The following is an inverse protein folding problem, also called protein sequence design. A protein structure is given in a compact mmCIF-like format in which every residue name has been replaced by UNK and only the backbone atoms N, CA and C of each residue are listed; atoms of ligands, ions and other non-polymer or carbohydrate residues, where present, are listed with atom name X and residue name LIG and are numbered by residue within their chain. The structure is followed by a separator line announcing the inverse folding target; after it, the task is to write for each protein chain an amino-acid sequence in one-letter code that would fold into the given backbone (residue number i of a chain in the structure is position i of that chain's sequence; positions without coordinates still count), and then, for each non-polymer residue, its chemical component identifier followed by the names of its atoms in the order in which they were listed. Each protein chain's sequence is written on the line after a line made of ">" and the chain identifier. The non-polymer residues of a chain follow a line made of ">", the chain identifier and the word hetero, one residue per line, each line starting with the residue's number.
data_IF_328362245069
#
_entry.id   IF_328362245069
#
_cell.length_a   1.000
_cell.length_b   1.000
_cell.length_c   1.000
_cell.angle_alpha   90.00
_cell.angle_beta   90.00
_cell.angle_gamma   90.00
#
_symmetry.space_group_name_H-M   'P 1'
#
loop_
_entity.id
_entity.type
_entity.pdbx_description
1 polymer ?
#
# COMPACT_ATOMS: atom_id res chain seq x y z
N UNK A 1 2.18 1.25 12.66
CA UNK A 1 2.76 1.60 14.49
C UNK A 1 4.23 1.17 15.12
N UNK A 2 4.84 0.14 14.02
CA UNK A 2 6.53 -0.28 14.32
C UNK A 2 7.33 0.16 14.10
N UNK A 3 6.79 1.31 13.09
CA UNK A 3 7.82 2.21 12.54
C UNK A 3 7.64 3.78 13.02
N UNK A 4 6.52 3.97 13.87
CA UNK A 4 6.39 5.76 13.97
C UNK A 4 6.09 5.22 15.80
N UNK A 5 6.66 6.60 16.17
CA UNK A 5 6.74 6.66 17.48
C UNK A 5 7.95 7.11 18.39
N UNK A 6 8.02 7.47 19.78
CA UNK A 6 9.22 7.28 20.61
C UNK A 6 10.38 6.16 20.32
N UNK A 7 11.41 6.99 19.74
CA UNK A 7 12.58 5.80 20.06
C UNK A 7 12.60 4.45 18.98
N UNK A 8 11.57 5.19 17.93
CA UNK A 8 11.36 4.02 16.66
C UNK A 8 12.15 5.00 15.17
N UNK A 9 11.85 4.00 14.16
CA UNK A 9 12.76 4.83 12.85
C UNK A 9 11.71 6.01 12.77
N UNK A 10 10.68 6.38 12.81
CA UNK A 10 10.29 7.64 12.71
C UNK A 10 10.03 8.17 14.34
N UNK A 11 10.72 8.70 14.64
CA UNK A 11 10.64 8.97 16.11
C UNK A 11 10.15 10.34 16.40
N UNK A 12 8.94 10.21 16.86
CA UNK A 12 8.15 11.61 17.10
C UNK A 12 8.36 12.48 18.24
N UNK A 13 9.73 12.24 18.58
CA UNK A 13 10.43 13.33 19.47
C UNK A 13 10.78 14.27 19.08
N UNK A 14 11.65 13.79 17.71
CA UNK A 14 12.46 14.39 16.78
C UNK A 14 11.97 15.23 15.36
N UNK A 15 10.78 14.25 14.81
CA UNK A 15 10.03 14.62 14.05
C UNK A 15 8.55 14.93 14.14
N UNK A 16 7.97 16.17 13.30
CA UNK A 16 6.60 16.03 13.28
C UNK A 16 6.09 15.69 12.46
N UNK A 17 5.27 14.42 12.61
CA UNK A 17 5.01 13.07 11.64
C UNK A 17 3.23 14.01 10.92
N UNK A 18 3.37 14.05 9.82
CA UNK A 18 1.29 14.09 8.93
C UNK A 18 1.38 12.80 8.32
N UNK A 19 0.16 12.39 8.78
CA UNK A 19 -0.50 11.40 8.01
C UNK A 19 -2.18 11.60 7.84
N UNK A 20 -2.41 11.52 6.47
CA UNK A 20 -3.74 12.11 6.29
C UNK A 20 -4.26 10.82 5.39
N UNK A 21 -5.91 11.03 6.04
CA UNK A 21 -6.77 9.74 5.06
C UNK A 21 -7.20 9.88 3.48
N UNK A 22 -7.01 9.09 2.62
CA UNK A 22 -7.01 8.80 1.41
C UNK A 22 -8.56 9.77 1.03
N UNK A 23 -8.76 10.65 -0.29
CA UNK A 23 -9.75 10.41 -1.10
C UNK A 23 -9.77 9.26 -1.75
N UNK A 24 -11.49 9.22 -1.28
CA UNK A 24 -12.31 8.00 -1.98
C UNK A 24 -12.44 6.79 -1.16
N UNK A 25 -12.81 7.71 0.48
CA UNK A 25 -13.35 7.01 1.51
C UNK A 25 -12.86 6.25 2.38
N UNK A 26 -11.50 6.82 2.58
CA UNK A 26 -10.13 6.16 3.50
C UNK A 26 -10.82 6.70 4.91
N UNK A 27 -10.67 6.54 5.95
CA UNK A 27 -11.29 7.21 7.54
C UNK A 27 -12.25 8.18 7.08
N UNK A 28 -11.87 9.30 6.95
CA UNK A 28 -12.89 10.69 7.48
C UNK A 28 -12.80 11.17 6.52
N UNK A 29 -11.68 10.83 5.29
CA UNK A 29 -12.20 11.71 3.97
C UNK A 29 -13.24 11.48 2.67
N UNK A 30 -13.86 12.29 2.36
CA UNK A 30 -14.35 12.25 1.39
C UNK A 30 -14.45 10.90 0.29
N UNK A 31 -15.76 10.36 0.60
CA UNK A 31 -15.87 9.13 -0.30
C UNK A 31 -17.18 8.81 -1.35
N UNK A 32 -17.41 7.57 -1.82
CA UNK A 32 -18.38 7.52 -2.23
C UNK A 32 -19.66 7.55 -1.41
N UNK A 33 -20.83 7.98 -1.96
CA UNK A 33 -22.06 7.31 -1.15
C UNK A 33 -22.83 6.17 -1.64
N UNK A 34 -23.17 6.06 -1.33
CA UNK A 34 -24.70 4.41 -1.87
C UNK A 34 -25.52 5.24 -2.70
N UNK A 35 -25.65 4.57 -4.32
CA UNK A 35 -26.47 5.78 -5.27
C UNK A 35 -25.59 7.08 -5.69
N UNK A 36 -25.09 7.47 -4.89
CA UNK A 36 -24.18 9.06 -5.68
C UNK A 36 -23.05 8.53 -6.38
N UNK A 37 -23.13 9.34 -7.57
CA UNK A 37 -22.09 9.49 -8.60
C UNK A 37 -20.92 9.95 -7.74
N UNK A 38 -19.63 9.44 -7.73
CA UNK A 38 -18.34 9.58 -7.34
C UNK A 38 -17.50 9.33 -8.62
N UNK A 39 -16.50 10.73 -8.33
CA UNK A 39 -15.27 10.77 -9.65
C UNK A 39 -14.79 9.41 -10.07
N UNK A 40 -13.36 9.01 -10.44
CA UNK A 40 -12.94 8.65 -10.43
C UNK A 40 -11.21 9.34 -10.30
N UNK A 41 -10.73 8.60 -8.86
CA UNK A 41 -9.16 9.49 -8.56
C UNK A 41 -8.28 8.33 -8.75
N UNK A 42 -7.12 9.33 -8.96
CA UNK A 42 -5.81 8.98 -9.03
C UNK A 42 -4.71 9.05 -8.21
N UNK A 43 -3.50 8.71 -7.91
CA UNK A 43 -2.53 8.71 -7.41
C UNK A 43 -2.59 10.62 -7.15
N UNK A 44 -2.64 11.33 -8.35
CA UNK A 44 -2.10 12.15 -9.02
C UNK A 44 -3.23 13.57 -7.50
N UNK A 45 -4.81 13.25 -8.00
CA UNK A 45 -5.20 13.21 -6.47
C UNK A 45 -5.23 13.61 -5.80
N UNK A 46 -4.62 12.22 -4.81
CA UNK A 46 -4.02 12.32 -3.55
C UNK A 46 -3.14 13.32 -3.24
N UNK A 47 -1.87 13.44 -4.59
CA UNK A 47 -0.59 14.35 -4.35
C UNK A 47 -1.01 15.72 -3.86
N UNK A 48 -2.10 15.87 -5.07
CA UNK A 48 -3.14 17.06 -5.25
C UNK A 48 -3.81 17.48 -3.46
N UNK A 49 -4.38 16.37 -2.97
CA UNK A 49 -4.81 16.64 -1.69
C UNK A 49 -4.13 16.91 -0.33
N UNK A 50 -2.68 16.37 -0.83
CA UNK A 50 -1.22 16.63 0.24
C UNK A 50 -1.53 17.73 -0.25
N UNK A 51 -0.74 18.95 -1.13
CA UNK A 51 -0.15 19.62 -1.44
C UNK A 51 -1.48 21.09 -0.81
N UNK A 52 -2.40 20.70 -0.65
CA UNK A 52 -3.30 21.90 -0.39
C UNK A 52 -3.71 21.46 1.44
N UNK A 53 -3.67 20.60 1.71
CA UNK A 53 -3.44 20.19 2.89
C UNK A 53 -2.11 20.95 3.79
N UNK A 54 -0.71 20.45 2.95
CA UNK A 54 0.09 21.01 3.23
C UNK A 54 0.25 23.14 3.60
N UNK A 55 -0.34 23.53 2.63
CA UNK A 55 -0.66 24.87 2.25
C UNK A 55 -1.99 25.27 3.19
N UNK A 56 -2.95 24.29 3.71
CA UNK A 56 -3.84 24.75 4.63
C UNK A 56 -3.12 25.00 6.30
N UNK A 57 -2.26 23.71 6.58
CA UNK A 57 -1.29 23.81 7.47
C UNK A 57 -0.12 24.79 7.65
N UNK A 58 0.20 25.55 6.55
CA UNK A 58 1.52 26.49 5.98
C UNK A 58 2.71 26.00 6.63
N UNK A 59 2.27 24.72 5.46
CA UNK A 59 3.87 23.64 5.83
C UNK A 59 4.25 24.38 4.37
N UNK A 60 5.37 24.64 4.35
CA UNK A 60 6.28 24.69 2.98
C UNK A 60 7.08 23.55 2.24
N UNK A 61 7.38 22.85 2.76
CA UNK A 61 7.81 21.81 2.48
C UNK A 61 8.34 20.75 3.40
N UNK A 62 8.56 19.04 2.98
CA UNK A 62 8.96 18.26 3.96
C UNK A 62 9.78 17.82 4.29
N UNK A 63 10.41 17.64 5.02
CA UNK A 63 11.63 16.89 5.22
C UNK A 63 12.06 14.99 4.54
N UNK A 64 11.17 14.69 4.50
CA UNK A 64 10.10 13.25 3.46
C UNK A 64 9.33 12.99 3.36
N UNK A 65 8.59 12.38 2.46
CA UNK A 65 7.63 11.54 2.31
C UNK A 65 8.38 10.06 2.46
N UNK A 66 7.77 9.50 3.17
CA UNK A 66 7.39 8.29 4.13
C UNK A 66 6.55 7.60 3.15
N UNK A 67 6.07 6.32 2.55
CA UNK A 67 5.16 5.74 1.61
C UNK A 67 5.55 4.47 1.31
N UNK A 68 4.51 3.13 1.91
CA UNK A 68 4.39 1.52 1.42
C UNK A 68 3.40 1.03 0.05
N UNK A 69 3.38 0.65 -0.42
CA UNK A 69 2.91 0.40 -1.21
C UNK A 69 1.97 1.35 -1.73
N UNK A 70 0.59 1.77 -1.99
CA UNK A 70 -0.14 2.89 -2.45
C UNK A 70 0.46 4.16 -1.78
N UNK A 71 0.84 4.33 -0.66
CA UNK A 71 1.42 5.20 -0.04
C UNK A 71 2.66 5.86 -0.52
N UNK A 72 3.73 4.84 -1.30
CA UNK A 72 4.83 5.29 -2.24
C UNK A 72 4.36 5.91 -3.81
N UNK A 73 3.64 4.94 -3.89
CA UNK A 73 2.77 5.67 -5.32
C UNK A 73 2.36 7.03 -5.54
N UNK A 74 1.35 7.64 -4.03
CA UNK A 74 1.14 9.04 -4.01
C UNK A 74 2.79 9.59 -3.09
N UNK A 75 3.64 9.22 -3.29
CA UNK A 75 4.71 9.86 -2.93
C UNK A 75 5.70 10.11 -3.87
N UNK A 76 5.35 9.22 -5.16
CA UNK A 76 5.91 9.45 -6.11
C UNK A 76 5.03 10.64 -7.32
N UNK A 77 3.95 10.47 -6.98
CA UNK A 77 2.70 11.35 -8.17
C UNK A 77 2.92 13.04 -7.23
N UNK A 78 3.21 12.74 -6.05
CA UNK A 78 3.76 14.18 -5.16
C UNK A 78 4.96 15.02 -5.78
N UNK A 79 6.09 14.28 -5.72
CA UNK A 79 7.77 14.44 -5.86
C UNK A 79 7.13 14.84 -7.61
N UNK A 80 7.02 14.04 -8.23
CA UNK A 80 6.69 14.76 -10.07
C UNK A 80 5.94 15.78 -10.29
N UNK A 81 4.77 16.00 -9.24
CA UNK A 81 4.36 17.16 -9.50
C UNK A 81 4.29 18.43 -8.22
N UNK A 82 5.26 18.12 -7.42
CA UNK A 82 5.95 19.38 -6.21
C UNK A 82 7.58 18.85 -5.93
N UNK A 83 8.06 19.15 -6.96
CA UNK A 83 9.87 18.46 -6.68
C UNK A 83 10.24 20.00 -5.61
N UNK A 84 9.47 20.78 -5.11
CA UNK A 84 10.09 21.46 -4.30
C UNK A 84 9.68 21.60 -2.85
N UNK A 85 8.04 20.79 -2.57
CA UNK A 85 7.68 20.56 -1.33
C UNK A 85 8.25 19.72 -0.71
N UNK A 86 9.13 18.95 -1.41
CA UNK A 86 9.70 17.57 -0.66
C UNK A 86 11.54 17.18 -1.00
N UNK A 87 11.82 17.37 0.41
CA UNK A 87 13.45 16.75 0.31
C UNK A 87 13.49 15.86 -0.14
N UNK A 88 13.08 14.71 0.11
CA UNK A 88 13.54 13.45 0.11
C UNK A 88 12.42 12.18 -0.06
N UNK A 89 12.27 11.23 -0.96
CA UNK A 89 11.39 10.30 -0.76
C UNK A 89 12.09 8.68 -0.22
N UNK A 90 11.03 7.98 0.55
CA UNK A 90 11.21 6.82 1.28
C UNK A 90 10.52 6.03 0.98
N UNK A 91 10.45 5.07 -0.39
CA UNK A 91 9.10 4.57 -0.71
C UNK A 91 9.32 2.85 -0.71
N UNK A 92 8.37 1.95 -0.25
CA UNK A 92 8.73 0.55 0.09
C UNK A 92 7.77 -0.04 -0.84
N UNK A 93 7.97 -1.15 -1.73
CA UNK A 93 7.17 -1.67 -2.33
C UNK A 93 5.98 -0.82 -3.12
N UNK A 94 6.67 -0.19 -4.26
CA UNK A 94 5.99 1.16 -5.11
C UNK A 94 6.83 1.22 -6.40
N UNK A 95 6.46 1.29 -7.24
CA UNK A 95 6.60 1.59 -8.99
C UNK A 95 6.10 2.55 -9.42
N UNK A 96 6.39 2.88 -10.48
CA UNK A 96 5.77 4.01 -10.99
C UNK A 96 4.69 3.57 -12.06
N UNK A 97 4.32 2.54 -12.11
CA UNK A 97 2.74 1.59 -12.60
C UNK A 97 2.63 0.71 -11.69
N UNK A 98 1.30 0.29 -11.91
CA UNK A 98 0.79 -0.86 -11.44
C UNK A 98 1.38 -2.66 -12.19
N UNK A 99 2.20 -3.84 -11.67
CA UNK A 99 2.30 -4.40 -12.36
C UNK A 99 1.01 -5.33 -12.99
N UNK A 100 0.66 -5.45 -14.38
CA UNK A 100 -0.20 -6.26 -15.19
C UNK A 100 -1.01 -6.93 -14.52
N UNK A 101 -0.13 -8.00 -13.76
CA UNK A 101 -0.62 -9.35 -12.66
C UNK A 101 -1.50 -8.67 -11.19
N UNK A 102 -0.92 -7.55 -10.62
CA UNK A 102 -1.40 -6.89 -10.08
C UNK A 102 -2.79 -6.24 -10.39
N UNK A 103 -2.61 -5.87 -11.61
CA UNK A 103 -4.07 -5.24 -11.99
C UNK A 103 -5.16 -6.16 -12.42
N UNK A 104 -4.87 -7.61 -12.79
CA UNK A 104 -5.83 -8.37 -12.60
C UNK A 104 -6.51 -8.68 -11.94
N UNK A 105 -5.36 -8.86 -10.58
CA UNK A 105 -6.08 -9.82 -9.30
C UNK A 105 -6.95 -8.25 -8.82
N UNK A 106 -6.60 -6.75 -8.68
CA UNK A 106 -7.41 -6.39 -8.75
C UNK A 106 -8.70 -6.58 -8.82
N UNK A 107 -8.53 -6.03 -10.50
CA UNK A 107 -9.64 -6.33 -11.38
C UNK A 107 -11.02 -7.50 -10.37
N UNK A 108 -10.25 -9.04 -10.79
CA UNK A 108 -11.13 -10.15 -9.75
C UNK A 108 -11.26 -9.71 -8.14
N UNK A 109 -10.72 -9.01 -7.48
CA UNK A 109 -11.55 -8.24 -6.52
C UNK A 109 -12.77 -6.93 -6.33
N UNK A 110 -12.55 -6.60 -7.38
CA UNK A 110 -13.10 -5.46 -7.79
C UNK A 110 -14.75 -6.25 -8.55
N UNK A 111 -14.39 -7.38 -9.37
CA UNK A 111 -15.87 -7.70 -9.70
C UNK A 111 -16.62 -8.68 -8.54
N UNK A 112 -16.54 -9.59 -7.44
CA UNK A 112 -16.02 -9.97 -6.46
C UNK A 112 -16.93 -9.20 -5.75
N UNK A 113 -16.53 -8.02 -5.49
CA UNK A 113 -17.48 -6.72 -4.85
C UNK A 113 -18.48 -6.37 -5.74
N UNK A 114 -18.46 -5.87 -6.70
CA UNK A 114 -19.41 -5.20 -7.47
C UNK A 114 -20.71 -6.30 -7.67
N UNK A 115 -20.15 -7.65 -8.30
CA UNK A 115 -21.27 -8.80 -7.99
C UNK A 115 -21.97 -8.65 -6.26
N UNK A 116 -21.01 -8.42 -5.56
CA UNK A 116 -21.69 -8.87 -3.82
C UNK A 116 -23.12 -7.19 -3.72
N UNK A 117 -22.25 -6.41 -4.51
CA UNK A 117 -23.30 -5.50 -4.18
C UNK A 117 -24.61 -5.34 -4.73
N UNK A 118 -24.49 -6.02 -6.00
CA UNK A 118 -25.65 -5.87 -6.57
C UNK A 118 -26.71 -7.21 -6.48
N UNK A 119 -26.08 -8.37 -5.28
CA UNK A 119 -26.94 -9.46 -4.50
C UNK A 119 -27.18 -8.95 -3.25
N UNK A 120 -27.02 -7.78 -3.08
CA UNK A 120 -27.05 -6.66 -1.39
C UNK A 120 -26.68 -7.43 0.04
N UNK A 121 -24.82 -7.92 -0.44
CA UNK A 121 -24.61 -8.71 0.20
C UNK A 121 -22.96 -7.75 0.26
N UNK A 122 -23.23 -6.47 0.80
CA UNK A 122 -21.33 -5.87 0.29
C UNK A 122 -20.28 -6.28 1.16
N UNK A 123 -20.69 -6.71 2.32
CA UNK A 123 -19.54 -7.20 3.33
C UNK A 123 -19.09 -8.78 2.91
N UNK A 124 -19.97 -9.62 2.86
CA UNK A 124 -19.33 -10.94 2.08
C UNK A 124 -18.30 -10.62 0.59
N UNK A 125 -18.70 -9.60 0.28
CA UNK A 125 -18.21 -9.62 -1.03
C UNK A 125 -16.41 -8.83 -0.86
N UNK A 126 -16.54 -7.79 0.03
CA UNK A 126 -15.45 -7.65 0.84
C UNK A 126 -14.49 -8.53 1.08
N UNK A 127 -15.21 -8.89 2.11
CA UNK A 127 -14.54 -10.61 2.66
C UNK A 127 -14.35 -11.25 1.71
N UNK A 128 -14.66 -11.90 0.60
CA UNK A 128 -13.94 -12.68 -0.37
C UNK A 128 -12.65 -11.78 -1.09
N UNK A 129 -13.08 -10.21 -1.39
CA UNK A 129 -11.95 -9.79 -1.58
C UNK A 129 -10.84 -10.02 -1.23
N UNK A 130 -10.91 -9.58 0.45
CA UNK A 130 -9.94 -9.63 1.03
C UNK A 130 -8.88 -11.06 1.02
N UNK A 131 -9.70 -11.88 1.39
CA UNK A 131 -9.19 -13.25 1.13
C UNK A 131 -8.69 -13.88 -0.40
N UNK A 132 -8.85 -12.91 -0.88
CA UNK A 132 -8.10 -13.00 -2.25
C UNK A 132 -6.57 -12.07 -2.20
N UNK A 133 -6.67 -11.15 -1.81
CA UNK A 133 -5.67 -9.94 -1.38
C UNK A 133 -4.69 -10.77 -0.45
N UNK A 134 -4.99 -11.41 0.84
CA UNK A 134 -4.40 -12.01 1.77
C UNK A 134 -3.06 -13.09 1.06
N UNK A 135 -4.37 -14.00 -0.01
CA UNK A 135 -3.13 -14.84 -0.39
C UNK A 135 -2.05 -14.73 -1.68
N UNK A 136 -2.52 -13.04 -2.11
CA UNK A 136 -1.09 -12.40 -2.69
C UNK A 136 -0.44 -11.80 -2.24
N UNK A 137 -0.45 -10.94 -0.81
CA UNK A 137 0.21 -10.28 -0.02
C UNK A 137 1.90 -11.15 0.85
N UNK A 138 1.55 -12.67 0.29
CA UNK A 138 1.91 -13.18 1.09
C UNK A 138 2.94 -13.96 0.54
N UNK A 139 4.29 -14.80 0.39
CA UNK A 139 4.33 -15.41 -0.27
C UNK A 139 4.69 -16.76 -0.29
N UNK A 140 4.63 -17.74 -0.89
CA UNK A 140 4.16 -19.30 -1.04
C UNK A 140 5.16 -19.83 -0.23
N UNK A 141 6.16 -19.72 0.27
CA UNK A 141 7.11 -19.88 1.70
C UNK A 141 6.37 -20.30 2.79
N UNK A 142 5.89 -18.62 3.21
CA UNK A 142 4.77 -18.41 4.52
C UNK A 142 3.96 -19.31 4.37
N UNK A 143 3.06 -19.02 3.38
CA UNK A 143 2.10 -20.34 3.57
C UNK A 143 2.35 -21.58 3.88
N UNK A 144 3.42 -22.38 3.11
CA UNK A 144 3.97 -23.88 3.03
C UNK A 144 4.23 -23.38 4.55
N UNK A 145 5.07 -22.73 5.18
CA UNK A 145 5.04 -22.79 6.71
C UNK A 145 3.96 -22.48 7.72
N UNK A 146 3.00 -22.15 7.29
CA UNK A 146 1.69 -22.12 8.54
C UNK A 146 0.91 -22.77 8.20
N UNK A 147 0.74 -22.95 6.96
CA UNK A 147 -0.77 -23.96 6.62
C UNK A 147 0.03 -25.38 6.29
N UNK A 148 -0.30 -26.66 6.75
CA UNK A 148 -0.07 -28.11 6.11
C UNK A 148 -1.38 -28.06 5.30
N UNK A 149 -0.83 -28.71 4.18
CA UNK A 149 -1.97 -29.56 3.21
C UNK A 149 -2.72 -30.54 3.79
N UNK A 150 -3.17 -30.52 5.21
CA UNK A 150 -3.93 -31.82 6.09
C UNK A 150 -5.48 -30.76 6.06
N UNK A 151 -6.14 -32.12 5.21
CA UNK A 151 -7.45 -31.72 5.59
C UNK A 151 -8.11 -31.97 6.81
N UNK A 152 -8.76 -31.64 7.84
CA UNK A 152 -9.69 -31.72 8.75
C UNK A 152 -10.87 -32.19 8.40
N UNK A 153 -11.50 -33.23 8.45
CA UNK A 153 -13.42 -33.68 8.57
C UNK A 153 -13.80 -33.51 9.38
N UNK A 154 -15.21 -32.48 9.54
CA UNK A 154 -16.02 -32.09 10.71
C UNK A 154 -17.58 -32.26 9.71
N UNK A 155 -18.59 -33.48 10.26
CA UNK A 155 -20.08 -33.07 9.54
C UNK A 155 -20.01 -33.60 8.66
N UNK A 156 -19.20 -34.25 8.33
CA UNK A 156 -19.53 -34.42 6.43
C UNK A 156 -18.53 -33.88 5.26
N UNK A 157 -18.02 -32.49 5.91
CA UNK A 157 -17.34 -31.81 4.81
C UNK A 157 -15.96 -31.44 5.29
N UNK A 158 -14.69 -31.25 4.79
CA UNK A 158 -13.20 -31.27 4.47
C UNK A 158 -13.08 -30.07 3.98
N UNK A 159 -12.34 -29.61 5.36
CA UNK A 159 -11.33 -28.01 5.76
C UNK A 159 -10.51 -28.44 5.41
N UNK A 160 -9.25 -26.96 5.16
CA UNK A 160 -8.10 -27.04 5.57
C UNK A 160 -7.79 -25.51 6.24
N UNK A 161 -6.74 -25.81 7.11
CA UNK A 161 -5.94 -24.45 7.94
C UNK A 161 -6.01 -23.55 7.57
N UNK A 162 -6.08 -23.23 6.06
CA UNK A 162 -5.47 -21.92 5.32
C UNK A 162 -6.76 -21.12 4.74
N UNK A 163 -7.59 -22.36 5.04
CA UNK A 163 -9.25 -21.67 5.11
C UNK A 163 -9.94 -20.46 6.42
N UNK A 164 -9.48 -21.08 7.45
CA UNK A 164 -9.49 -20.48 8.54
C UNK A 164 -9.02 -19.14 8.57
N UNK A 165 -7.90 -19.20 8.18
CA UNK A 165 -7.20 -17.96 7.80
C UNK A 165 -7.58 -16.61 7.61
N UNK A 166 -7.84 -17.19 5.99
CA UNK A 166 -8.72 -16.66 4.53
C UNK A 166 -10.39 -16.50 5.56
N UNK A 167 -11.24 -16.79 6.44
CA UNK A 167 -12.23 -16.80 6.20
C UNK A 167 -12.57 -16.97 7.59
N UNK A 168 -11.69 -16.32 8.59
CA UNK A 168 -12.14 -15.95 10.12
C UNK A 168 -13.50 -15.81 10.56
N UNK A 169 -14.25 -16.61 11.53
CA UNK A 169 -15.36 -16.47 11.98
C UNK A 169 -15.81 -14.80 12.54
N UNK A 170 -14.90 -14.24 12.95
CA UNK A 170 -14.99 -12.99 13.23
C UNK A 170 -14.76 -11.88 12.36
N UNK A 171 -14.60 -11.98 11.65
CA UNK A 171 -13.68 -10.76 10.62
C UNK A 171 -14.86 -9.42 9.99
N UNK A 172 -14.32 -8.39 10.82
CA UNK A 172 -14.91 -6.98 10.33
C UNK A 172 -13.46 -6.60 9.64
N UNK A 173 -13.67 -5.96 8.66
CA UNK A 173 -13.06 -5.32 7.79
C UNK A 173 -11.99 -4.09 8.79
N UNK A 174 -10.73 -4.12 9.04
CA UNK A 174 -10.29 -2.88 9.85
C UNK A 174 -10.73 -1.64 9.24
N UNK A 175 -11.27 -0.76 10.03
CA UNK A 175 -11.72 0.53 9.80
C UNK A 175 -12.64 0.83 8.92
N UNK A 176 -13.62 0.09 8.93
CA UNK A 176 -15.01 -0.17 8.29
C UNK A 176 -15.12 0.41 6.95
N UNK A 177 -14.17 0.21 6.35
CA UNK A 177 -14.15 0.15 4.46
C UNK A 177 -15.59 -0.09 4.32
N UNK A 178 -16.06 0.67 3.49
CA UNK A 178 -17.17 0.61 2.47
C UNK A 178 -16.83 -0.04 1.05
N UNK A 179 -17.90 -1.08 0.56
CA UNK A 179 -17.34 -1.44 -0.89
C UNK A 179 -17.54 -0.71 -1.87
N UNK A 180 -18.08 0.38 -1.88
CA UNK A 180 -18.17 1.63 -3.06
C UNK A 180 -16.56 2.68 -2.43
N UNK A 181 -16.17 2.65 -1.27
CA UNK A 181 -14.93 3.14 -1.23
C UNK A 181 -13.52 1.79 -1.44
N UNK A 182 -13.99 0.82 -1.43
CA UNK A 182 -12.97 -0.28 -1.68
C UNK A 182 -12.66 -0.06 -3.16
N UNK A 183 -13.60 -0.49 -4.15
CA UNK A 183 -13.76 -0.03 -5.64
C UNK A 183 -13.07 0.93 -5.65
N UNK A 184 -12.83 2.79 -5.58
CA UNK A 184 -12.95 3.68 -5.44
C UNK A 184 -11.03 3.55 -5.69
N UNK A 185 -10.43 3.29 -4.21
CA UNK A 185 -9.80 2.76 -3.63
C UNK A 185 -8.54 1.95 -4.67
N UNK A 186 -9.59 0.70 -4.95
CA UNK A 186 -8.47 -0.03 -6.13
C UNK A 186 -8.55 0.30 -7.18
N UNK A 187 -9.53 1.09 -7.80
CA UNK A 187 -9.32 1.84 -8.92
C UNK A 187 -7.68 2.45 -8.90
N UNK A 188 -8.22 3.45 -8.04
CA UNK A 188 -6.73 4.25 -8.11
C UNK A 188 -5.46 3.48 -7.86
N UNK A 189 -5.20 2.55 -7.63
CA UNK A 189 -4.12 1.53 -7.38
C UNK A 189 -4.01 1.30 -8.91
N UNK A 190 -4.50 0.94 -9.52
CA UNK A 190 -4.71 0.78 -11.03
C UNK A 190 -4.65 1.56 -12.18
N UNK A 191 -4.37 2.81 -11.68
CA UNK A 191 -4.80 4.15 -12.43
C UNK A 191 -3.22 4.66 -12.42
N UNK A 192 -2.41 4.12 -11.25
CA UNK A 192 -0.93 5.13 -10.94
C UNK A 192 -0.26 4.95 -12.51
N UNK A 193 0.04 6.03 -12.54
CA UNK A 193 0.92 6.00 -13.63
C UNK A 193 1.78 7.42 -13.71
N UNK A 194 3.28 7.70 -13.32
CA UNK A 194 3.96 8.34 -13.02
C UNK A 194 5.26 8.55 -14.33
N UNK A 195 6.02 9.55 -14.39
CA UNK A 195 7.03 9.24 -15.80
C UNK A 195 8.23 9.79 -14.18
N UNK A 196 8.83 8.81 -13.95
CA UNK A 196 10.16 8.44 -13.34
C UNK A 196 11.18 9.49 -13.43
N UNK A 197 11.53 9.62 -14.72
CA UNK A 197 12.37 10.59 -15.70
C UNK A 197 12.01 11.99 -14.87
N UNK A 198 10.90 12.22 -14.57
CA UNK A 198 11.05 14.23 -14.18
C UNK A 198 10.99 13.97 -12.99
N UNK A 199 11.16 13.07 -12.11
CA UNK A 199 11.39 12.78 -10.40
C UNK A 199 12.88 13.01 -10.09
N UNK A 200 13.19 14.02 -9.66
CA UNK A 200 14.50 14.69 -9.04
C UNK A 200 14.49 14.63 -7.52
N UNK A 201 13.90 14.35 -6.65
CA UNK A 201 13.98 14.20 -5.67
C UNK A 201 14.69 13.40 -5.28
N UNK A 202 15.48 13.63 -4.42
CA UNK A 202 15.99 12.57 -3.67
C UNK A 202 15.75 11.20 -3.16
N UNK A 203 16.03 9.77 -3.65
CA UNK A 203 15.07 8.81 -3.94
C UNK A 203 15.35 7.60 -2.78
N UNK A 204 14.91 7.26 -1.74
CA UNK A 204 15.19 5.97 -1.39
C UNK A 204 14.48 4.35 -2.13
N UNK A 205 14.75 3.81 -2.64
CA UNK A 205 13.75 3.13 -2.71
C UNK A 205 14.21 1.15 -2.51
N UNK A 206 12.79 0.71 -1.10
CA UNK A 206 13.17 -0.57 -1.02
C UNK A 206 12.41 -1.64 -1.84
N UNK A 207 12.65 -2.29 -2.41
CA UNK A 207 11.69 -3.68 -2.94
C UNK A 207 11.94 -5.24 -1.80
N UNK A 208 11.36 -5.71 -1.89
CA UNK A 208 11.34 -6.77 -1.38
C UNK A 208 11.27 -8.19 -2.35
N UNK A 209 12.36 -9.24 -2.09
CA UNK A 209 12.55 -9.86 -3.18
C UNK A 209 11.46 -10.99 -3.01
N UNK A 210 10.50 -11.29 -2.65
CA UNK A 210 9.55 -12.24 -2.36
C UNK A 210 8.08 -11.11 -2.84
N UNK A 211 8.16 -10.16 -2.93
CA UNK A 211 7.07 -9.31 -3.20
C UNK A 211 6.43 -9.78 -4.61
N UNK A 212 5.18 -10.41 -5.00
CA UNK A 212 4.40 -10.90 -5.83
C UNK A 212 3.68 -9.71 -6.43
N UNK A 213 3.57 -8.51 -5.47
CA UNK A 213 2.45 -7.25 -6.31
C UNK A 213 2.97 -6.51 -6.86
N UNK A 214 4.11 -6.12 -6.27
CA UNK A 214 5.25 -5.16 -6.78
C UNK A 214 6.81 -6.03 -7.30
N UNK A 215 6.47 -6.75 -8.12
CA UNK A 215 8.29 -7.41 -8.42
C UNK A 215 9.41 -6.61 -8.27
N UNK A 216 9.94 -7.02 -7.39
CA UNK A 216 11.52 -5.98 -7.21
C UNK A 216 11.87 -5.64 -9.02
N UNK A 217 11.61 -6.66 -10.18
CA UNK A 217 12.04 -5.82 -11.35
C UNK A 217 11.22 -4.56 -11.70
N UNK A 218 10.35 -4.21 -10.94
CA UNK A 218 9.75 -2.78 -11.18
C UNK A 218 9.67 -2.00 -10.78
N UNK A 219 10.33 -2.20 -9.42
CA UNK A 219 11.48 -1.36 -8.45
C UNK A 219 13.00 -0.93 -8.74
N UNK A 220 13.40 -1.77 -9.61
CA UNK A 220 14.67 -1.92 -10.36
C UNK A 220 14.41 -0.91 -11.41
N UNK A 221 13.68 -0.99 -12.12
CA UNK A 221 13.09 -0.60 -13.37
C UNK A 221 13.15 1.23 -12.60
N UNK A 222 12.25 0.76 -12.13
CA UNK A 222 11.52 2.80 -11.48
C UNK A 222 13.27 3.78 -11.31
N UNK A 223 14.09 2.64 -10.33
CA UNK A 223 14.81 3.49 -9.73
C UNK A 223 15.68 3.92 -11.01
N UNK A 224 16.11 3.14 -12.20
CA UNK A 224 17.10 2.76 -13.11
C UNK A 224 16.95 4.33 -14.42
N UNK A 225 15.29 4.71 -14.06
CA UNK A 225 15.34 5.40 -14.89
C UNK A 225 14.87 7.43 -14.14
N UNK A 226 15.00 7.01 -12.90
CA UNK A 226 15.27 8.28 -11.78
C UNK A 226 16.62 8.87 -11.67
N UNK A 227 16.99 10.19 -11.86
CA UNK A 227 18.04 10.62 -11.88
C UNK A 227 18.71 10.80 -10.57
N UNK A 228 17.80 10.73 -9.38
CA UNK A 228 18.56 10.91 -8.49
C UNK A 228 17.74 9.40 -7.03
N UNK A 229 18.33 8.65 -7.68
CA UNK A 229 17.50 7.13 -6.69
C UNK A 229 18.73 6.26 -6.10
N UNK A 230 17.78 5.39 -4.76
CA UNK A 230 19.25 4.46 -4.66
C UNK A 230 18.05 3.73 -4.49
N UNK A 231 18.54 1.94 -4.54
CA UNK A 231 17.36 1.16 -4.44
C UNK A 231 18.24 0.39 -3.27
N UNK A 232 17.48 -0.14 -2.47
CA UNK A 232 18.16 -1.38 -1.32
C UNK A 232 17.13 -2.68 -1.19
N UNK A 233 17.49 -3.64 -1.37
CA UNK A 233 16.52 -4.79 -1.63
C UNK A 233 16.34 -5.59 -0.23
N UNK A 234 15.46 -5.82 0.17
CA UNK A 234 15.23 -6.65 1.56
C UNK A 234 14.65 -8.21 0.72
N UNK A 235 14.59 -9.34 1.85
CA UNK A 235 14.45 -10.42 1.83
C UNK A 235 13.09 -10.38 2.97
N UNK A 236 11.84 -11.24 2.17
CA UNK A 236 10.83 -11.31 3.64
C UNK A 236 10.11 -12.67 3.29
N UNK A 237 10.20 -13.60 3.65
CA UNK A 237 8.31 -14.55 3.57
C UNK A 237 7.75 -13.84 3.50
N UNK A 238 7.10 -12.34 4.11
CA UNK A 238 5.87 -11.84 3.87
C UNK A 238 5.47 -11.15 2.64
N UNK A 239 6.60 -11.27 2.11
CA UNK A 239 6.13 -10.33 0.34
C UNK A 239 5.80 -9.23 0.49
N UNK A 240 4.57 -8.95 -0.02
CA UNK A 240 4.24 -7.15 -0.03
C UNK A 240 3.82 -6.99 1.19
N UNK A 241 3.83 -7.28 2.02
CA UNK A 241 3.23 -6.93 3.45
C UNK A 241 4.93 -7.04 4.45
N UNK A 242 6.22 -6.89 3.41
CA UNK A 242 7.67 -6.88 4.25
C UNK A 242 7.69 -5.05 4.86
N UNK A 243 7.09 -4.45 3.89
CA UNK A 243 7.07 -3.00 4.71
C UNK A 243 6.52 -2.94 6.40
N UNK A 244 5.24 -4.04 6.59
CA UNK A 244 4.69 -3.71 7.93
C UNK A 244 5.53 -4.61 8.57
N UNK A 245 6.19 -5.88 8.21
CA UNK A 245 6.58 -7.32 9.13
C UNK A 245 7.65 -6.74 9.39
N UNK A 246 8.55 -6.33 9.04
CA UNK A 246 9.97 -6.17 8.82
C UNK A 246 10.71 -4.61 9.26
N UNK A 247 10.36 -4.36 10.49
CA UNK A 247 10.42 -3.29 11.19
C UNK A 247 12.28 -2.79 11.38
N UNK A 248 13.13 -4.44 11.52
CA UNK A 248 14.62 -3.85 11.73
C UNK A 248 15.13 -3.72 10.70
N UNK A 249 14.84 -4.37 9.44
CA UNK A 249 15.60 -4.20 8.27
C UNK A 249 15.15 -2.47 7.82
N UNK A 250 14.26 -2.81 7.79
CA UNK A 250 13.47 -1.21 7.26
C UNK A 250 14.10 0.24 8.51
N UNK A 251 14.13 0.10 9.70
CA UNK A 251 15.09 1.01 10.55
C UNK A 251 16.36 1.59 10.16
N UNK A 252 17.14 0.57 9.75
CA UNK A 252 18.77 0.73 9.50
C UNK A 252 18.31 1.95 8.08
N UNK A 253 17.67 1.24 7.56
CA UNK A 253 17.52 1.86 5.73
C UNK A 253 17.24 3.19 5.94
N UNK A 254 16.10 3.47 7.03
CA UNK A 254 15.36 4.41 6.69
C UNK A 254 16.25 5.49 7.47
N UNK A 255 16.87 5.13 8.50
CA UNK A 255 17.50 6.34 9.41
C UNK A 255 19.14 6.81 8.58
N UNK A 256 19.58 6.01 7.52
CA UNK A 256 20.29 6.31 6.59
C UNK A 256 19.79 7.51 5.95
N UNK A 257 18.70 6.71 5.05
CA UNK A 257 18.00 7.95 4.04
C UNK A 257 17.53 8.93 4.72
N UNK A 258 17.23 9.40 6.06
CA UNK A 258 16.64 10.91 6.61
C UNK A 258 17.91 11.42 6.84
N UNK A 259 19.00 10.74 6.96
CA UNK A 259 20.09 11.64 7.67
C UNK A 259 20.56 11.72 8.94
N UNK A 260 19.81 10.43 9.84
CA UNK A 260 20.49 10.00 10.86
C UNK A 260 21.80 9.46 11.32
N UNK A 261 22.37 10.10 11.68
CA UNK A 261 23.97 9.58 12.34
C UNK A 261 23.15 8.42 13.14
N UNK A 262 23.98 7.07 12.68
CA UNK A 262 23.59 5.74 13.30
C UNK A 262 24.22 6.07 15.16
#
# INVERSE_FOLDING_TARGET
>A
PEVVGPGRALDSRQWRILSFDYLGGSGDSTGPQPGAAFPSISTYDQAEALARLLEHLRVRSLQAIVGGSYGGMVALAFAERYPEQAARLFIVSAADRPHPMAVAWHSVQRHIVRFALECGRPQEGLTLARAVALSLYRSSEEFAARFPAVPTQAGGQFSFPVERYLFPETASLPGGLRAEAFLRLSESLDLHQVDAARIFVPTTAVGAREDQLVPLGDVRALVARMGNAQLREISSIHGHDAYLREPEQLRGILAAALGGSG
#
